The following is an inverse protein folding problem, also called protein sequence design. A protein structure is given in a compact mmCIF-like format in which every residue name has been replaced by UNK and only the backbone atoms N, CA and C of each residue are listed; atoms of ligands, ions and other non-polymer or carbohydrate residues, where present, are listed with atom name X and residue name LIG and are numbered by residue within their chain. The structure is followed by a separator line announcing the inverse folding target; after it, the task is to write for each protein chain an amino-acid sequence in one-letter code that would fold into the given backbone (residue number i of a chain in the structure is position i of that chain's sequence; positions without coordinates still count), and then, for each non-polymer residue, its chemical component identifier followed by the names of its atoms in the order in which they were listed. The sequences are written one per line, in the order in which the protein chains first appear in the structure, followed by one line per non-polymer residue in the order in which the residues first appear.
data_IF_269758597710
#
_entry.id   IF_269758597710
#
_cell.length_a   1.000
_cell.length_b   1.000
_cell.length_c   1.000
_cell.angle_alpha   90.00
_cell.angle_beta   90.00
_cell.angle_gamma   90.00
#
_symmetry.space_group_name_H-M   'P 1'
#
loop_
_entity.id
_entity.type
_entity.pdbx_description
1 polymer ?
#
# COMPACT_ATOMS: atom_id res chain seq x y z
N UNK A 1 -19.22 65.79 6.11
CA UNK A 1 -17.49 66.22 6.13
C UNK A 1 -16.84 64.68 6.49
N UNK A 2 -16.44 64.28 6.00
CA UNK A 2 -15.14 63.57 6.41
C UNK A 2 -15.59 62.10 6.24
N UNK A 3 -15.51 61.39 4.93
CA UNK A 3 -13.86 61.31 4.30
C UNK A 3 -13.26 59.90 4.22
N UNK A 4 -12.88 59.17 3.54
CA UNK A 4 -12.06 57.71 3.74
C UNK A 4 -12.62 56.65 4.19
N UNK A 5 -12.13 55.39 3.43
CA UNK A 5 -11.71 55.03 2.25
C UNK A 5 -11.77 53.89 1.92
N UNK A 6 -12.08 53.41 0.65
CA UNK A 6 -11.68 52.33 0.31
C UNK A 6 -10.63 51.31 0.21
N UNK A 7 -10.43 50.18 0.74
CA UNK A 7 -9.37 49.19 0.76
C UNK A 7 -10.07 47.83 0.17
N UNK A 8 -9.43 47.42 -0.86
CA UNK A 8 -9.60 46.58 -2.25
C UNK A 8 -8.13 45.80 -1.23
N UNK A 9 -8.39 44.48 -0.35
CA UNK A 9 -7.56 43.13 -0.41
C UNK A 9 -8.01 42.33 -1.62
N UNK A 10 -6.94 42.53 -2.82
CA UNK A 10 -7.02 41.55 -3.68
C UNK A 10 -6.92 39.87 -2.92
N UNK A 11 -7.16 39.01 -3.68
CA UNK A 11 -6.59 37.45 -3.84
C UNK A 11 -5.91 37.47 -4.41
N UNK A 12 -4.67 36.62 -3.40
CA UNK A 12 -3.48 35.89 -4.16
C UNK A 12 -3.56 34.49 -4.42
N UNK A 13 -4.01 34.43 -5.42
CA UNK A 13 -4.27 32.82 -5.71
C UNK A 13 -2.10 32.78 -6.47
N UNK A 14 -1.71 32.08 -5.65
CA UNK A 14 -0.46 30.87 -5.83
C UNK A 14 -0.85 30.05 -6.73
N UNK A 15 -0.75 30.56 -8.19
CA UNK A 15 -0.70 30.07 -9.53
C UNK A 15 0.85 29.15 -9.23
N UNK A 16 1.36 28.30 -9.17
CA UNK A 16 2.44 27.63 -9.52
C UNK A 16 2.18 26.59 -10.41
N UNK A 17 2.97 27.69 -11.52
CA UNK A 17 2.29 27.17 -12.61
C UNK A 17 3.72 26.63 -13.59
N UNK A 18 3.44 25.21 -14.20
CA UNK A 18 4.29 24.37 -14.98
C UNK A 18 5.61 24.47 -14.99
N UNK A 19 6.28 22.99 -14.39
CA UNK A 19 7.34 22.74 -15.25
C UNK A 19 7.83 21.14 -15.23
N UNK A 20 6.98 20.40 -16.32
CA UNK A 20 7.34 19.78 -17.26
C UNK A 20 6.24 19.32 -18.18
N UNK A 21 6.45 19.67 -19.79
CA UNK A 21 5.72 18.84 -20.58
C UNK A 21 6.27 17.44 -21.25
N UNK A 22 6.54 16.95 -19.86
CA UNK A 22 6.64 15.01 -20.62
C UNK A 22 5.42 14.79 -21.41
N UNK A 23 6.21 14.18 -22.92
CA UNK A 23 5.33 13.73 -23.84
C UNK A 23 4.46 12.62 -23.20
N UNK A 24 2.95 12.96 -22.88
CA UNK A 24 2.34 12.56 -22.62
C UNK A 24 2.27 11.20 -23.97
N UNK A 25 2.80 10.46 -23.85
CA UNK A 25 2.11 9.01 -24.79
C UNK A 25 0.77 8.74 -24.08
N UNK A 26 0.11 8.62 -24.89
CA UNK A 26 -1.35 8.10 -24.89
C UNK A 26 -1.22 6.69 -23.74
N UNK A 27 -1.91 6.96 -22.27
CA UNK A 27 -1.70 5.94 -21.93
C UNK A 27 -3.30 5.47 -22.10
N UNK A 28 -2.84 4.11 -22.04
CA UNK A 28 -3.95 2.77 -22.32
C UNK A 28 -4.30 3.04 -20.67
N UNK A 29 -5.66 3.11 -20.54
CA UNK A 29 -6.38 3.10 -19.17
C UNK A 29 -5.47 2.37 -18.31
N UNK A 30 -4.47 2.29 -17.34
CA UNK A 30 -3.69 1.20 -16.48
C UNK A 30 -4.86 1.10 -15.31
N UNK A 31 -5.27 -0.47 -15.41
CA UNK A 31 -5.59 -0.31 -13.87
C UNK A 31 -5.25 -0.39 -12.75
N UNK A 32 -5.11 -0.07 -11.28
CA UNK A 32 -4.15 -0.02 -10.32
C UNK A 32 -4.64 -1.27 -9.85
N UNK A 33 -4.01 -2.43 -9.15
CA UNK A 33 -3.77 -3.26 -8.67
C UNK A 33 -3.95 -2.98 -7.24
N UNK A 34 -4.48 -4.12 -6.45
CA UNK A 34 -4.93 -3.82 -4.97
C UNK A 34 -4.65 -5.82 -4.47
N UNK A 35 -3.60 -5.83 -3.45
CA UNK A 35 -3.59 -6.95 -2.85
C UNK A 35 -4.41 -6.72 -1.53
N UNK A 36 -5.36 -7.81 -0.88
CA UNK A 36 -5.90 -7.36 0.42
C UNK A 36 -6.29 -8.59 0.57
N UNK A 37 -5.92 -9.11 1.80
CA UNK A 37 -6.22 -10.90 2.50
C UNK A 37 -6.56 -9.86 4.19
N UNK A 38 -7.68 -10.75 4.72
CA UNK A 38 -7.56 -10.86 6.46
C UNK A 38 -6.31 -11.51 7.06
N UNK A 39 -5.78 -12.49 6.42
CA UNK A 39 -4.37 -13.34 6.88
C UNK A 39 -4.08 -11.53 7.63
N UNK A 40 -3.61 -10.46 7.36
CA UNK A 40 -3.11 -9.28 7.58
C UNK A 40 -3.56 -8.68 8.98
N UNK A 41 -5.37 -9.17 9.19
CA UNK A 41 -5.42 -9.04 10.56
C UNK A 41 -5.15 -9.94 11.50
N UNK A 42 -4.27 -10.94 11.44
CA UNK A 42 -3.84 -11.94 12.28
C UNK A 42 -2.93 -11.24 13.99
N UNK A 43 -3.44 -10.96 14.87
CA UNK A 43 -2.21 -10.10 15.52
C UNK A 43 -1.56 -11.39 16.48
N UNK A 44 -0.26 -10.68 16.13
CA UNK A 44 0.86 -11.30 16.52
C UNK A 44 1.89 -10.48 17.45
N UNK A 45 2.00 -9.44 17.92
CA UNK A 45 2.91 -8.65 18.60
C UNK A 45 1.67 -8.58 20.18
N UNK A 46 2.24 -7.97 21.11
CA UNK A 46 1.80 -7.53 22.14
C UNK A 46 0.83 -6.50 22.03
N UNK A 47 -0.26 -6.13 22.57
CA UNK A 47 -1.52 -5.34 22.45
C UNK A 47 -0.94 -3.58 22.31
N UNK A 48 0.50 -3.44 23.07
CA UNK A 48 1.04 -2.19 23.37
C UNK A 48 2.29 -1.85 21.64
N UNK A 49 2.52 -2.66 21.04
CA UNK A 49 3.52 -3.20 20.48
C UNK A 49 2.73 -2.07 19.11
N UNK A 50 3.54 -0.80 18.34
CA UNK A 50 2.95 0.39 17.07
C UNK A 50 2.37 -0.84 15.87
N UNK A 51 3.33 -1.58 15.37
CA UNK A 51 2.71 -2.85 14.65
C UNK A 51 1.75 -3.35 14.98
N UNK A 52 0.36 -3.47 14.40
CA UNK A 52 -0.72 -4.10 14.71
C UNK A 52 -1.84 -3.68 13.36
N UNK A 53 -2.79 -5.28 13.71
CA UNK A 53 -3.22 -5.17 12.64
C UNK A 53 -3.95 -4.03 11.98
N UNK A 54 -4.65 -3.27 13.11
CA UNK A 54 -5.04 -1.56 13.02
C UNK A 54 -4.84 -1.07 12.09
N UNK A 55 -3.33 -1.01 11.57
CA UNK A 55 -2.86 -0.34 10.67
C UNK A 55 -3.43 -0.89 9.15
N UNK A 56 -3.14 -1.62 8.63
CA UNK A 56 -3.61 -1.99 7.73
C UNK A 56 -5.43 -2.38 7.58
N UNK A 57 -5.85 -2.74 8.57
CA UNK A 57 -7.60 -2.33 8.74
C UNK A 57 -8.21 -0.85 9.02
N UNK A 58 -7.27 0.10 8.87
CA UNK A 58 -7.47 1.75 8.72
C UNK A 58 -7.33 1.97 7.62
N UNK A 59 -6.20 1.63 7.12
CA UNK A 59 -5.76 1.95 5.40
C UNK A 59 -7.45 1.43 4.51
N UNK A 60 -7.64 -0.16 4.90
CA UNK A 60 -8.82 -0.51 3.64
C UNK A 60 -9.93 0.50 4.20
N UNK A 61 -10.25 1.05 5.14
CA UNK A 61 -11.15 1.70 5.80
C UNK A 61 -11.57 3.37 4.92
N UNK A 62 -9.86 3.65 4.87
CA UNK A 62 -9.80 4.67 4.55
C UNK A 62 -9.93 4.59 2.53
N UNK A 63 -9.13 3.62 2.26
CA UNK A 63 -9.71 3.32 0.78
C UNK A 63 -11.23 2.95 0.13
N UNK A 64 -11.81 2.78 0.93
CA UNK A 64 -13.34 2.46 1.04
C UNK A 64 -14.18 3.74 0.90
N UNK A 65 -13.67 4.17 2.48
CA UNK A 65 -14.61 5.76 2.95
C UNK A 65 -14.05 7.06 1.73
N UNK A 66 -13.11 6.67 0.25
CA UNK A 66 -13.27 7.43 -0.37
C UNK A 66 -13.74 6.70 -1.55
N UNK A 67 -14.42 5.86 -1.45
CA UNK A 67 -14.65 5.38 -2.74
C UNK A 67 -13.60 4.79 -4.03
N UNK A 68 -12.91 5.01 -2.79
CA UNK A 68 -11.42 4.52 -4.16
C UNK A 68 -11.52 2.74 -4.61
N UNK A 69 -12.24 2.21 -4.16
CA UNK A 69 -12.24 0.83 -4.41
C UNK A 69 -12.98 0.28 -5.16
N UNK A 70 -13.58 1.16 -5.78
CA UNK A 70 -14.39 0.41 -6.87
C UNK A 70 -12.91 0.75 -8.67
N UNK A 71 -12.14 1.59 -8.70
CA UNK A 71 -11.07 1.87 -9.19
C UNK A 71 -10.10 0.52 -9.19
N UNK A 72 -9.89 0.14 -8.25
CA UNK A 72 -8.91 -1.13 -8.05
C UNK A 72 -9.08 -2.49 -8.41
N UNK A 73 -8.51 -2.88 -9.01
CA UNK A 73 -8.66 -4.62 -9.21
C UNK A 73 -7.91 -4.93 -8.60
N UNK A 74 -9.02 -6.36 -7.83
CA UNK A 74 -8.03 -6.88 -6.77
C UNK A 74 -7.59 -8.14 -7.49
N UNK A 75 -6.13 -8.40 -6.61
CA UNK A 75 -5.57 -9.44 -6.74
C UNK A 75 -5.12 -10.48 -5.45
N UNK A 76 -5.13 -11.44 -5.82
CA UNK A 76 -4.84 -12.52 -4.90
C UNK A 76 -3.75 -12.84 -4.45
N UNK A 77 -3.31 -13.16 -3.07
CA UNK A 77 -2.05 -13.42 -3.00
C UNK A 77 -1.85 -14.77 -3.32
N UNK A 78 0.07 -15.20 -3.79
CA UNK A 78 0.05 -16.14 -4.08
C UNK A 78 0.95 -16.65 -2.82
N UNK A 79 1.23 -17.63 -2.67
CA UNK A 79 2.18 -18.56 -1.65
C UNK A 79 3.82 -18.33 -2.75
N UNK A 80 4.67 -17.79 -2.13
CA UNK A 80 5.90 -17.82 -2.27
C UNK A 80 6.62 -19.26 -2.08
N UNK A 81 7.23 -19.51 -3.03
CA UNK A 81 8.24 -20.89 -3.08
C UNK A 81 9.34 -20.45 -1.98
N UNK A 82 10.30 -22.14 -1.66
CA UNK A 82 11.21 -21.88 -1.09
C UNK A 82 12.60 -21.19 -1.69
N UNK A 83 12.67 -21.76 -2.92
CA UNK A 83 13.77 -21.05 -4.06
C UNK A 83 13.45 -19.65 -4.28
N UNK A 84 11.71 -19.04 -4.06
CA UNK A 84 11.81 -17.19 -4.55
C UNK A 84 12.31 -16.62 -3.19
N UNK A 85 11.91 -17.27 -1.79
CA UNK A 85 12.49 -17.63 -0.46
C UNK A 85 14.11 -17.12 -0.28
N UNK A 86 14.62 -18.35 -0.67
CA UNK A 86 15.85 -18.21 -0.77
C UNK A 86 17.07 -17.27 -1.68
N UNK A 87 16.07 -16.08 -2.39
CA UNK A 87 16.86 -15.49 -3.16
C UNK A 87 17.39 -14.56 -2.13
N UNK A 88 16.88 -14.47 -0.96
CA UNK A 88 17.12 -13.36 0.44
C UNK A 88 17.32 -13.94 1.52
N UNK A 89 16.83 -15.36 1.52
CA UNK A 89 17.12 -15.58 3.19
C UNK A 89 18.08 -17.15 3.23
N UNK A 90 18.27 -17.01 4.14
CA UNK A 90 19.23 -18.52 4.31
C UNK A 90 18.12 -19.83 4.84
N UNK A 91 18.28 -21.12 4.45
CA UNK A 91 17.19 -21.96 4.93
C UNK A 91 17.06 -21.88 6.42
N UNK A 92 18.13 -21.71 7.20
CA UNK A 92 18.32 -21.73 8.96
C UNK A 92 17.47 -20.58 9.28
N UNK A 93 17.62 -19.19 8.45
CA UNK A 93 16.82 -18.61 8.98
C UNK A 93 15.29 -18.79 8.76
N UNK A 94 14.53 -19.15 7.26
CA UNK A 94 13.13 -19.41 6.85
C UNK A 94 13.17 -20.78 7.77
N UNK A 95 13.51 -21.67 8.04
CA UNK A 95 13.24 -22.89 9.32
C UNK A 95 13.24 -22.29 10.93
N UNK A 96 14.26 -21.21 11.35
CA UNK A 96 13.90 -20.23 12.90
C UNK A 96 12.48 -19.50 13.09
N UNK A 97 12.13 -19.00 11.59
CA UNK A 97 10.87 -18.36 11.65
C UNK A 97 9.81 -19.02 12.14
N UNK A 98 9.31 -20.13 11.76
CA UNK A 98 8.37 -20.89 11.83
C UNK A 98 8.50 -21.88 13.55
N UNK A 99 10.02 -21.94 14.05
CA UNK A 99 10.70 -22.68 15.08
C UNK A 99 9.95 -21.82 16.40
N UNK A 100 10.40 -20.49 16.12
CA UNK A 100 10.88 -19.04 16.99
C UNK A 100 9.07 -18.60 16.81
N UNK A 101 8.45 -18.27 16.54
CA UNK A 101 7.53 -17.94 16.31
C UNK A 101 6.47 -18.51 16.22
N UNK A 102 6.30 -19.59 15.51
CA UNK A 102 5.28 -20.42 15.39
C UNK A 102 4.94 -20.46 13.53
N UNK A 103 3.66 -20.90 13.64
CA UNK A 103 3.14 -21.08 12.13
C UNK A 103 2.09 -19.74 11.86
N UNK A 104 1.65 -19.29 12.64
CA UNK A 104 0.41 -18.34 12.65
C UNK A 104 1.71 -16.91 11.68
N UNK A 105 2.93 -16.68 12.51
CA UNK A 105 3.73 -15.96 11.91
C UNK A 105 4.65 -16.25 10.70
N UNK A 106 4.99 -17.48 10.65
CA UNK A 106 5.49 -17.55 9.16
C UNK A 106 4.20 -17.65 8.01
N UNK A 107 3.20 -17.81 8.71
CA UNK A 107 1.54 -18.05 6.97
C UNK A 107 1.76 -16.10 6.97
N UNK A 108 1.98 -15.26 8.27
CA UNK A 108 1.42 -14.12 8.02
C UNK A 108 2.94 -13.48 6.98
N UNK A 109 4.40 -13.83 7.44
CA UNK A 109 5.56 -12.90 6.51
C UNK A 109 5.34 -13.40 4.91
N UNK A 110 5.02 -15.21 5.31
CA UNK A 110 4.71 -15.98 3.13
C UNK A 110 3.89 -14.82 2.65
N UNK A 111 2.76 -14.84 3.53
CA UNK A 111 1.37 -13.80 2.65
C UNK A 111 2.14 -12.42 2.24
N UNK A 112 2.99 -11.77 2.86
CA UNK A 112 3.67 -10.70 2.78
C UNK A 112 4.49 -10.72 1.93
N UNK A 113 5.36 -11.79 1.44
CA UNK A 113 5.92 -11.82 0.18
C UNK A 113 5.06 -11.98 -1.09
N UNK A 114 4.48 -12.86 -0.69
CA UNK A 114 3.50 -13.03 -1.96
C UNK A 114 2.38 -12.55 -2.13
N UNK A 115 1.88 -11.58 -1.05
CA UNK A 115 1.16 -10.02 -2.19
C UNK A 115 1.75 -9.30 -2.65
N UNK A 116 3.56 -9.04 -2.90
CA UNK A 116 4.09 -8.14 -3.40
C UNK A 116 4.68 -9.04 -4.88
N UNK A 117 4.57 -10.31 -5.01
CA UNK A 117 5.40 -10.83 -5.58
C UNK A 117 3.56 -10.83 -6.47
N UNK A 118 2.87 -11.17 -6.37
CA UNK A 118 1.79 -10.86 -7.19
C UNK A 118 1.12 -9.40 -7.35
N UNK A 119 1.57 -8.57 -7.22
CA UNK A 119 1.71 -6.93 -7.43
C UNK A 119 2.52 -7.08 -8.64
N UNK A 120 3.92 -7.69 -8.76
CA UNK A 120 5.10 -7.52 -9.59
C UNK A 120 4.50 -8.07 -10.75
N UNK A 121 3.84 -8.92 -10.88
CA UNK A 121 3.34 -10.30 -11.86
C UNK A 121 2.71 -9.63 -12.65
N UNK A 122 1.55 -8.75 -11.98
CA UNK A 122 0.36 -8.06 -12.44
C UNK A 122 0.79 -6.89 -13.33
N UNK A 123 1.86 -6.21 -13.28
CA UNK A 123 2.57 -5.14 -13.70
C UNK A 123 3.20 -6.07 -15.29
N UNK A 124 3.52 -7.07 -15.27
CA UNK A 124 4.35 -7.31 -16.62
C UNK A 124 3.43 -8.44 -17.15
N UNK A 125 2.00 -8.76 -17.18
CA UNK A 125 1.23 -9.77 -17.64
C UNK A 125 0.19 -8.73 -18.79
#
# INVERSE_FOLDING_TARGET
MRGAGLLAAGAAALAGDALVPALAKPMTPTATGWVWDDIFLTPFFSPTHPEQPERVAAIRRAIEARGLAHDLRPLAIRQPTEDELRLIHTDAHIAGIRRNHGEAIDRLGRAGVGAALAACEAVHA
#
